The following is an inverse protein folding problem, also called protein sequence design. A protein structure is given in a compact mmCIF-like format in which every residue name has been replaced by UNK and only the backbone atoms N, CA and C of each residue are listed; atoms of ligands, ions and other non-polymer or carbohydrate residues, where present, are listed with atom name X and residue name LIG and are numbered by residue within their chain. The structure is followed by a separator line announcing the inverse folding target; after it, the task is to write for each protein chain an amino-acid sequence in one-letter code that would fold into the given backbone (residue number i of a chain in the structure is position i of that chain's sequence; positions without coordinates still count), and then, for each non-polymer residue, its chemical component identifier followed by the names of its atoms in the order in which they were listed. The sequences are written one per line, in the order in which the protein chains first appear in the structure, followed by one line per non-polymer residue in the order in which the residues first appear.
data_IF_740377879315
#
_entry.id   IF_740377879315
#
_cell.length_a   1.000
_cell.length_b   1.000
_cell.length_c   1.000
_cell.angle_alpha   90.00
_cell.angle_beta   90.00
_cell.angle_gamma   90.00
#
_symmetry.space_group_name_H-M   'P 1'
#
loop_
_entity.id
_entity.type
_entity.pdbx_description
1 polymer ?
#
# COMPACT_ATOMS: atom_id res chain seq x y z
N UNK A 1 -14.87 19.12 -4.96
CA UNK A 1 -15.59 18.30 -5.44
C UNK A 1 -14.89 17.18 -6.00
N UNK A 2 -15.54 15.61 -5.82
CA UNK A 2 -15.41 14.86 -7.03
C UNK A 2 -16.46 13.61 -7.06
N UNK A 3 -16.40 13.58 -8.51
CA UNK A 3 -17.07 12.64 -9.02
C UNK A 3 -16.87 10.70 -8.83
N UNK A 4 -18.35 10.23 -8.86
CA UNK A 4 -17.94 9.04 -8.20
C UNK A 4 -16.77 8.21 -9.57
N UNK A 5 -17.10 8.63 -10.70
CA UNK A 5 -16.43 8.15 -12.35
C UNK A 5 -14.97 8.60 -11.70
N UNK A 6 -14.42 9.28 -11.15
CA UNK A 6 -13.43 9.51 -10.57
C UNK A 6 -12.27 8.60 -9.80
N UNK A 7 -13.28 7.93 -9.01
CA UNK A 7 -12.93 7.47 -7.99
C UNK A 7 -11.46 6.61 -8.09
N UNK A 8 -10.69 6.45 -7.29
CA UNK A 8 -9.01 5.62 -7.56
C UNK A 8 -8.57 5.47 -6.30
N UNK A 9 -8.36 3.99 -5.81
CA UNK A 9 -7.69 3.58 -4.35
C UNK A 9 -6.86 5.11 -3.80
N UNK A 10 -7.26 4.44 -2.79
CA UNK A 10 -6.41 6.08 -1.32
C UNK A 10 -7.04 7.37 -1.77
N UNK A 11 -8.24 7.55 -2.93
CA UNK A 11 -8.58 9.01 -2.30
C UNK A 11 -9.77 8.52 -1.04
N UNK A 12 -9.82 10.04 -0.64
CA UNK A 12 -10.69 10.47 0.62
C UNK A 12 -12.11 11.24 0.41
N UNK A 13 -13.07 10.85 0.88
CA UNK A 13 -14.30 11.77 0.49
C UNK A 13 -15.32 11.75 1.83
N UNK A 14 -16.08 12.61 1.44
CA UNK A 14 -16.92 13.16 2.71
C UNK A 14 -18.68 12.42 1.95
N UNK A 15 -19.21 11.46 2.95
CA UNK A 15 -20.51 11.04 2.49
C UNK A 15 -21.07 10.75 4.05
N UNK A 16 -22.12 11.58 4.14
CA UNK A 16 -23.07 11.38 5.25
C UNK A 16 -22.80 11.70 6.52
N UNK A 17 -21.70 12.66 6.60
CA UNK A 17 -21.19 12.95 7.42
C UNK A 17 -19.61 12.46 8.04
N UNK A 18 -19.71 11.68 7.32
CA UNK A 18 -18.35 10.47 7.23
C UNK A 18 -17.53 10.80 6.49
N UNK A 19 -15.80 10.48 6.65
CA UNK A 19 -15.06 10.41 6.10
C UNK A 19 -14.57 9.11 5.78
N UNK A 20 -14.71 8.43 4.31
CA UNK A 20 -14.63 7.84 3.42
C UNK A 20 -13.10 7.23 2.99
N UNK A 21 -12.37 6.14 2.86
CA UNK A 21 -11.29 6.14 2.04
C UNK A 21 -11.23 5.15 1.28
N UNK A 22 -11.32 5.07 0.09
CA UNK A 22 -11.69 3.99 -1.14
C UNK A 22 -10.09 3.21 -1.10
N UNK A 23 -11.00 1.67 -0.85
CA UNK A 23 -10.11 0.49 -1.04
C UNK A 23 -10.07 -0.38 -2.34
N UNK A 24 -11.10 -0.39 -2.68
CA UNK A 24 -11.24 -1.03 -4.20
C UNK A 24 -12.38 -0.18 -4.85
N UNK A 25 -12.28 -0.30 -5.95
CA UNK A 25 -13.06 0.23 -6.92
C UNK A 25 -13.57 -0.19 -8.59
N UNK A 26 -14.70 -0.53 -8.91
CA UNK A 26 -14.76 -1.20 -9.70
C UNK A 26 -16.11 0.06 -10.95
N UNK A 27 -15.36 0.01 -12.09
CA UNK A 27 -16.38 0.28 -12.82
C UNK A 27 -16.76 -0.61 -13.84
N UNK A 28 -17.98 -0.45 -13.60
CA UNK A 28 -19.48 -1.51 -14.56
C UNK A 28 -20.24 -0.80 -14.95
N UNK A 29 -19.89 -1.41 -16.69
CA UNK A 29 -20.76 -1.29 -18.03
C UNK A 29 -21.55 -2.37 -17.76
N UNK A 30 -22.59 -2.61 -18.12
CA UNK A 30 -23.12 -3.77 -17.98
C UNK A 30 -24.50 -3.87 -19.63
N UNK A 31 -24.34 -4.78 -20.34
CA UNK A 31 -24.72 -4.52 -21.68
C UNK A 31 -26.22 -4.07 -21.60
N UNK A 32 -26.59 -4.43 -20.38
CA UNK A 32 -28.09 -3.55 -20.13
C UNK A 32 -27.99 -2.73 -19.56
N UNK A 33 -28.81 -1.44 -18.89
CA UNK A 33 -28.44 -0.42 -18.03
C UNK A 33 -27.69 0.07 -17.86
N UNK A 34 -27.29 1.28 -16.96
CA UNK A 34 -26.62 2.49 -17.37
C UNK A 34 -25.38 1.71 -16.23
N UNK A 35 -24.07 2.34 -16.52
CA UNK A 35 -23.14 2.06 -15.75
C UNK A 35 -23.09 2.34 -14.28
N UNK A 36 -22.12 1.65 -13.94
CA UNK A 36 -21.81 1.98 -12.59
C UNK A 36 -20.69 2.01 -11.56
N UNK A 37 -20.22 2.18 -10.40
CA UNK A 37 -18.99 2.38 -10.21
C UNK A 37 -19.40 1.84 -8.40
N UNK A 38 -18.91 0.74 -8.30
CA UNK A 38 -18.94 -0.22 -7.22
C UNK A 38 -17.33 -0.02 -6.17
N UNK A 39 -18.08 0.47 -5.00
CA UNK A 39 -16.34 0.83 -4.19
C UNK A 39 -16.39 0.64 -3.16
N UNK A 40 -15.77 -0.13 -2.95
CA UNK A 40 -15.50 -0.66 -1.21
C UNK A 40 -14.53 0.59 -0.54
N UNK A 41 -14.81 0.79 0.62
CA UNK A 41 -14.37 2.24 1.36
C UNK A 41 -14.43 2.09 3.08
N UNK A 42 -13.74 2.37 3.56
CA UNK A 42 -13.36 2.59 4.79
C UNK A 42 -13.41 3.64 5.84
N UNK A 43 -14.50 3.36 6.71
CA UNK A 43 -14.33 4.55 7.59
C UNK A 43 -13.15 4.98 8.37
N UNK A 44 -12.44 6.57 7.97
CA UNK A 44 -11.36 6.72 9.12
C UNK A 44 -11.16 6.42 10.46
N UNK A 45 -12.57 7.01 10.58
CA UNK A 45 -12.79 7.37 12.33
C UNK A 45 -12.95 6.06 12.78
N UNK A 46 -13.65 5.01 12.33
CA UNK A 46 -14.50 3.96 12.64
C UNK A 46 -13.19 2.61 12.71
N UNK A 47 -12.77 2.39 11.25
CA UNK A 47 -12.16 1.47 10.78
C UNK A 47 -13.39 0.57 9.84
N UNK A 48 -14.72 1.05 9.49
CA UNK A 48 -15.44 -0.33 9.08
C UNK A 48 -15.60 0.13 7.71
N UNK A 49 -15.54 -1.13 7.13
CA UNK A 49 -15.62 -1.43 5.83
C UNK A 49 -16.60 -1.55 5.26
N UNK A 50 -17.38 -0.86 3.81
CA UNK A 50 -18.69 -1.19 3.60
C UNK A 50 -18.12 -1.15 1.99
N UNK A 51 -19.55 -1.81 1.57
CA UNK A 51 -19.32 -1.87 0.06
C UNK A 51 -20.45 -0.79 -0.67
N UNK A 52 -20.70 -0.14 -1.82
CA UNK A 52 -21.79 0.88 -1.95
C UNK A 52 -21.46 0.57 -3.56
N UNK A 53 -22.67 1.29 -4.08
CA UNK A 53 -22.27 1.30 -5.87
C UNK A 53 -22.98 2.41 -5.77
N UNK A 54 -22.45 3.53 -6.42
CA UNK A 54 -22.44 4.57 -6.91
C UNK A 54 -22.79 5.00 -8.79
N UNK A 55 -23.90 6.15 -8.86
CA UNK A 55 -23.95 6.06 -10.21
C UNK A 55 -22.43 7.25 -10.29
N UNK A 56 -21.87 7.32 -12.17
CA UNK A 56 -20.71 7.67 -11.79
C UNK A 56 -20.63 9.11 -12.30
N UNK A 57 -22.14 10.18 -11.89
CA UNK A 57 -22.03 11.38 -12.31
C UNK A 57 -21.89 11.93 -10.60
N UNK A 58 -22.28 11.39 -9.42
CA UNK A 58 -22.35 11.60 -8.42
C UNK A 58 -21.37 12.14 -7.81
N UNK A 59 -22.05 13.21 -7.47
CA UNK A 59 -20.56 14.07 -6.35
C UNK A 59 -20.45 14.03 -5.29
N UNK A 60 -19.45 14.19 -4.33
CA UNK A 60 -18.97 14.17 -2.99
C UNK A 60 -18.29 15.11 -2.71
N UNK A 61 -17.62 15.58 -1.36
CA UNK A 61 -16.98 16.77 -1.05
C UNK A 61 -15.75 15.75 -0.94
N UNK A 62 -14.53 16.20 -1.54
CA UNK A 62 -13.13 15.56 -0.90
C UNK A 62 -12.67 16.00 0.09
N UNK A 63 -12.41 15.03 1.16
CA UNK A 63 -12.28 15.42 2.64
C UNK A 63 -10.70 15.81 2.53
N UNK A 64 -10.47 16.28 3.27
CA UNK A 64 -9.11 17.20 3.61
C UNK A 64 -8.37 16.11 4.77
N UNK A 65 -7.31 15.65 4.32
CA UNK A 65 -6.56 14.13 5.26
C UNK A 65 -4.82 14.59 5.45
N UNK A 66 -4.38 15.41 6.36
CA UNK A 66 -2.83 15.18 6.63
C UNK A 66 -2.15 13.97 6.62
N UNK A 67 -0.94 14.50 5.99
CA UNK A 67 -0.09 13.65 5.55
C UNK A 67 1.18 13.83 5.67
N UNK A 68 1.99 13.50 6.52
CA UNK A 68 3.09 13.77 7.17
C UNK A 68 4.27 12.16 6.81
N UNK A 69 5.51 12.99 6.24
CA UNK A 69 6.68 12.20 6.49
C UNK A 69 7.22 11.53 7.57
N UNK A 70 7.37 10.60 7.66
CA UNK A 70 7.87 9.94 9.11
C UNK A 70 8.34 8.53 9.17
N UNK A 71 9.83 8.25 9.93
CA UNK A 71 10.55 7.37 9.80
C UNK A 71 10.13 6.42 10.51
N UNK A 72 10.42 5.17 10.14
CA UNK A 72 9.74 3.80 10.37
C UNK A 72 11.15 4.15 11.29
N UNK A 73 10.85 3.26 13.14
CA UNK A 73 11.64 3.18 14.17
C UNK A 73 11.63 1.81 14.48
N UNK A 74 11.09 1.30 15.41
CA UNK A 74 10.93 0.13 15.65
C UNK A 74 9.58 -0.99 16.02
N UNK A 75 9.64 -2.42 16.29
CA UNK A 75 8.38 -2.20 16.68
C UNK A 75 8.41 -2.94 18.01
N UNK A 76 6.96 -2.93 18.67
CA UNK A 76 7.05 -3.69 20.39
C UNK A 76 5.49 -4.05 19.93
N UNK A 77 5.18 -5.80 20.19
CA UNK A 77 4.36 -6.07 19.65
C UNK A 77 3.27 -5.63 18.76
N UNK A 78 2.18 -5.89 18.58
CA UNK A 78 1.11 -5.11 17.64
C UNK A 78 1.53 -3.59 17.49
N UNK A 79 2.10 -2.72 17.84
CA UNK A 79 2.58 -1.30 17.77
C UNK A 79 4.17 -0.89 17.28
N UNK A 80 3.55 -0.07 16.13
CA UNK A 80 4.71 -0.06 15.34
C UNK A 80 5.18 1.73 15.29
N UNK A 81 6.43 2.27 15.71
CA UNK A 81 6.42 3.44 16.20
C UNK A 81 7.30 4.16 15.09
N UNK A 82 6.75 5.23 14.59
CA UNK A 82 7.00 6.08 13.68
C UNK A 82 7.73 7.48 14.52
N UNK A 83 8.86 7.93 13.54
CA UNK A 83 9.09 9.09 14.05
C UNK A 83 8.79 10.30 13.54
N UNK A 84 8.25 11.38 13.89
CA UNK A 84 7.77 13.01 12.81
C UNK A 84 9.85 13.37 12.70
N UNK A 85 9.44 13.38 11.33
CA UNK A 85 11.31 14.09 10.96
C UNK A 85 11.30 15.61 11.46
N UNK A 86 10.01 16.22 11.60
CA UNK A 86 9.74 17.71 11.79
C UNK A 86 9.91 17.89 13.36
N UNK A 87 9.14 17.28 14.48
CA UNK A 87 9.18 17.21 16.14
C UNK A 87 10.31 16.32 15.99
N UNK A 88 10.65 15.41 15.79
CA UNK A 88 11.15 14.18 16.64
C UNK A 88 10.42 13.68 17.49
N UNK A 89 9.03 13.77 17.30
CA UNK A 89 7.77 12.94 18.24
C UNK A 89 7.80 11.36 17.58
N UNK A 90 8.00 10.76 18.45
CA UNK A 90 7.25 9.22 18.37
C UNK A 90 5.99 8.62 18.51
N UNK A 91 5.36 8.18 17.58
CA UNK A 91 3.84 7.93 17.72
C UNK A 91 3.85 6.45 17.27
N UNK A 92 3.08 5.86 18.06
CA UNK A 92 2.85 4.81 18.17
C UNK A 92 1.44 4.35 17.18
N UNK A 93 1.60 3.32 16.09
CA UNK A 93 0.64 2.55 15.30
C UNK A 93 0.01 1.57 15.38
N UNK A 94 -0.93 1.15 15.42
CA UNK A 94 -1.73 -0.30 15.75
C UNK A 94 -1.55 -0.62 14.09
N UNK A 95 -0.71 -2.10 14.43
CA UNK A 95 -0.58 -3.08 13.10
C UNK A 95 -1.79 -2.99 12.39
N UNK A 96 -3.43 -3.01 12.66
CA UNK A 96 -4.37 -2.97 12.10
C UNK A 96 -4.25 -1.44 11.00
N UNK A 97 -3.92 -0.38 11.24
CA UNK A 97 -3.35 0.68 10.71
C UNK A 97 -2.43 0.49 9.34
N UNK A 98 -1.78 -0.99 9.38
CA UNK A 98 -0.79 -0.87 8.14
C UNK A 98 -1.25 -2.05 7.45
N UNK A 99 -1.21 -1.24 6.03
CA UNK A 99 -1.74 -2.32 4.83
C UNK A 99 -0.64 -3.22 4.45
N UNK A 100 -0.79 -4.06 3.25
CA UNK A 100 -0.34 -5.23 2.62
C UNK A 100 1.53 -4.49 2.45
N UNK A 101 1.47 -3.09 2.07
CA UNK A 101 2.88 -3.15 1.62
C UNK A 101 3.85 -2.56 2.21
N UNK A 102 3.26 -2.51 3.80
CA UNK A 102 4.03 -2.43 4.84
C UNK A 102 4.79 -3.75 5.19
N UNK A 103 5.00 -4.69 4.82
CA UNK A 103 5.65 -5.96 4.93
C UNK A 103 7.42 -5.94 4.18
N UNK A 104 7.22 -5.09 3.12
CA UNK A 104 8.82 -4.11 2.70
C UNK A 104 9.54 -3.19 2.99
N UNK A 105 8.63 -2.33 4.08
CA UNK A 105 8.98 -1.58 5.08
C UNK A 105 9.99 -1.94 5.86
N UNK A 106 11.44 -1.19 5.88
CA UNK A 106 12.35 -1.71 6.89
C UNK A 106 12.64 -0.62 8.14
N UNK A 107 13.45 -0.87 9.52
CA UNK A 107 13.71 0.38 10.24
C UNK A 107 14.36 1.41 9.60
N UNK A 108 14.34 2.38 9.53
CA UNK A 108 15.04 3.83 9.05
C UNK A 108 14.09 4.52 7.59
N UNK A 109 13.19 3.42 7.35
CA UNK A 109 12.64 3.81 5.49
C UNK A 109 11.07 4.80 6.23
N UNK A 110 11.29 5.78 5.63
CA UNK A 110 10.84 7.01 5.35
C UNK A 110 9.31 6.92 4.78
N UNK A 111 8.11 6.79 5.63
CA UNK A 111 6.40 6.68 5.24
C UNK A 111 5.60 7.85 5.14
N UNK A 112 4.96 7.78 4.61
CA UNK A 112 3.60 8.96 4.23
C UNK A 112 2.86 8.80 5.81
N UNK A 113 2.25 8.74 6.75
CA UNK A 113 1.15 9.16 7.45
C UNK A 113 0.25 9.61 7.10
N UNK A 114 -0.97 8.87 7.07
CA UNK A 114 -1.95 9.76 7.04
C UNK A 114 -3.15 9.59 7.83
N UNK A 115 -3.59 11.08 8.32
CA UNK A 115 -4.43 11.53 9.77
C UNK A 115 -5.78 12.41 9.41
N UNK A 116 -6.60 12.00 9.89
CA UNK A 116 -7.49 13.13 9.79
C UNK A 116 -7.98 13.42 11.23
N UNK A 117 -7.84 15.11 11.53
CA UNK A 117 -8.19 15.70 12.86
C UNK A 117 -7.65 14.78 13.81
N UNK A 118 -5.83 14.56 13.57
CA UNK A 118 -5.59 13.86 14.68
C UNK A 118 -5.32 12.10 14.79
N UNK A 119 -6.73 11.42 14.13
CA UNK A 119 -6.87 10.54 13.95
C UNK A 119 -5.56 9.58 12.57
N UNK A 120 -4.67 8.66 13.27
CA UNK A 120 -3.89 8.31 12.19
C UNK A 120 -4.65 6.76 11.54
N UNK A 121 -4.88 7.09 10.18
CA UNK A 121 -5.89 5.58 9.77
C UNK A 121 -4.99 5.16 8.53
N UNK A 122 -3.77 5.35 8.48
CA UNK A 122 -3.01 5.03 7.00
C UNK A 122 -1.41 5.39 7.33
N UNK A 123 -0.91 4.61 6.72
CA UNK A 123 0.46 4.43 6.54
C UNK A 123 0.88 3.95 4.77
N UNK A 124 1.09 4.95 3.90
CA UNK A 124 1.76 4.70 2.65
C UNK A 124 3.10 4.60 2.86
N UNK A 125 3.55 3.08 2.42
CA UNK A 125 4.81 2.74 2.00
C UNK A 125 5.65 3.69 1.07
N UNK A 126 6.92 3.15 0.74
CA UNK A 126 7.69 4.33 -0.72
C UNK A 126 7.30 3.68 -1.03
N UNK A 127 7.09 4.20 -2.70
CA UNK A 127 6.61 3.35 -3.79
C UNK A 127 7.35 2.68 -4.40
N UNK A 128 8.84 2.06 -4.12
CA UNK A 128 9.88 1.82 -3.93
C UNK A 128 10.79 1.64 -3.26
N UNK A 129 10.94 0.42 -2.87
CA UNK A 129 12.43 -0.39 -1.97
C UNK A 129 12.97 -1.26 -2.34
N UNK A 130 14.91 -1.12 -2.13
CA UNK A 130 15.53 -1.94 -2.44
C UNK A 130 15.83 -2.72 -1.37
N UNK A 131 15.76 -4.20 -1.80
CA UNK A 131 15.86 -4.72 -0.44
C UNK A 131 16.85 -6.01 -1.40
N UNK A 132 17.37 -6.93 0.11
CA UNK A 132 18.80 -7.81 -0.58
C UNK A 132 18.07 -9.28 -0.18
N UNK A 133 18.08 -9.87 -1.40
CA UNK A 133 17.65 -11.62 -1.08
C UNK A 133 18.22 -11.96 0.03
N UNK A 134 17.65 -12.48 0.98
CA UNK A 134 18.19 -13.44 1.78
C UNK A 134 17.89 -15.01 1.79
N UNK A 135 16.97 -15.79 0.62
CA UNK A 135 17.03 -16.52 0.35
C UNK A 135 16.30 -17.16 -1.00
N UNK A 136 16.85 -18.19 -1.67
CA UNK A 136 16.21 -17.97 -2.95
C UNK A 136 16.67 -19.82 -3.10
N UNK A 137 16.15 -20.42 -4.07
CA UNK A 137 16.97 -21.55 -4.93
C UNK A 137 17.34 -21.17 -6.02
N UNK A 138 18.61 -21.51 -6.25
CA UNK A 138 19.21 -21.73 -7.74
C UNK A 138 17.98 -21.94 -8.61
N UNK A 139 18.45 -21.29 -9.57
CA UNK A 139 17.91 -21.49 -10.70
C UNK A 139 18.10 -22.64 -11.63
N UNK A 140 17.23 -23.03 -11.93
CA UNK A 140 17.73 -25.24 -12.96
C UNK A 140 18.38 -24.40 -14.09
N UNK A 141 19.38 -24.99 -14.55
CA UNK A 141 19.83 -25.31 -15.87
C UNK A 141 19.45 -25.47 -16.78
N UNK A 142 18.55 -25.24 -17.95
CA UNK A 142 18.10 -26.04 -18.79
C UNK A 142 16.06 -25.58 -19.03
N UNK A 143 15.75 -24.48 -17.86
CA UNK A 143 14.83 -24.12 -17.82
C UNK A 143 14.89 -23.02 -19.18
N UNK A 144 14.16 -23.00 -19.76
CA UNK A 144 13.79 -22.53 -21.38
C UNK A 144 12.72 -21.39 -21.14
N UNK A 145 11.76 -21.64 -20.18
CA UNK A 145 11.09 -20.57 -20.38
C UNK A 145 10.97 -18.98 -20.28
N UNK A 146 10.69 -18.00 -21.27
CA UNK A 146 11.20 -16.79 -21.11
C UNK A 146 10.07 -16.69 -19.91
N UNK A 147 10.29 -15.97 -18.99
CA UNK A 147 9.45 -14.72 -18.27
C UNK A 147 9.01 -15.82 -16.66
N UNK A 148 9.90 -17.16 -16.73
CA UNK A 148 9.94 -17.85 -15.38
C UNK A 148 10.11 -17.09 -13.97
N UNK A 149 9.43 -17.25 -12.97
CA UNK A 149 9.86 -17.01 -11.90
C UNK A 149 9.90 -17.66 -11.03
N UNK A 150 10.86 -17.47 -9.94
CA UNK A 150 10.76 -18.36 -8.73
C UNK A 150 10.60 -17.70 -7.42
N UNK A 151 9.93 -18.41 -6.28
CA UNK A 151 9.78 -17.20 -4.81
C UNK A 151 11.50 -17.29 -4.44
N UNK A 152 11.57 -15.83 -3.97
CA UNK A 152 12.37 -15.56 -3.08
C UNK A 152 12.01 -14.53 -1.55
N UNK A 153 12.99 -14.53 -0.68
CA UNK A 153 12.73 -13.84 0.71
C UNK A 153 13.57 -13.25 0.56
N UNK A 154 13.15 -11.79 0.50
CA UNK A 154 13.81 -10.27 1.41
C UNK A 154 14.05 -10.21 2.71
N UNK A 155 14.83 -9.09 2.81
CA UNK A 155 15.72 -9.18 4.04
C UNK A 155 14.32 -8.72 5.25
N UNK A 156 13.67 -7.98 4.37
CA UNK A 156 12.23 -8.04 5.68
C UNK A 156 11.15 -9.16 6.05
N UNK A 157 11.56 -10.42 5.62
CA UNK A 157 11.09 -11.55 5.44
C UNK A 157 9.90 -11.68 4.39
N UNK A 158 9.36 -10.86 3.31
CA UNK A 158 8.61 -10.88 2.72
C UNK A 158 8.78 -11.70 1.42
N UNK A 159 8.32 -12.03 0.87
CA UNK A 159 8.22 -13.10 -0.37
C UNK A 159 7.50 -12.29 -1.74
N UNK A 160 8.73 -12.42 -3.08
CA UNK A 160 8.33 -11.73 -4.17
C UNK A 160 8.83 -12.77 -5.06
N UNK A 161 8.22 -12.65 -6.67
CA UNK A 161 8.32 -13.45 -7.09
C UNK A 161 9.70 -12.60 -7.99
N UNK A 162 10.89 -13.77 -8.40
CA UNK A 162 12.32 -13.19 -9.04
C UNK A 162 12.31 -14.18 -10.37
N UNK A 163 13.18 -12.95 -11.16
CA UNK A 163 13.84 -13.83 -12.25
C UNK A 163 14.71 -15.02 -11.85
N UNK A 164 14.95 -16.20 -12.61
CA UNK A 164 15.41 -17.45 -11.91
C UNK A 164 17.08 -16.77 -12.02
N UNK A 165 17.72 -15.84 -12.26
CA UNK A 165 19.38 -15.34 -12.92
C UNK A 165 19.47 -15.04 -11.05
N UNK A 166 18.11 -14.31 -10.13
CA UNK A 166 18.56 -13.81 -9.27
C UNK A 166 18.72 -15.09 -7.87
N UNK A 167 19.64 -14.50 -7.21
CA UNK A 167 20.52 -15.53 -6.60
C UNK A 167 20.64 -14.30 -5.06
N UNK A 168 20.85 -15.27 -3.41
CA UNK A 168 20.87 -14.88 -2.69
C UNK A 168 22.33 -13.52 -2.08
N UNK A 169 21.83 -12.55 -1.67
CA UNK A 169 22.81 -11.86 -1.14
C UNK A 169 22.72 -10.41 -2.52
N UNK A 170 21.66 -10.43 -3.55
CA UNK A 170 21.51 -9.60 -4.77
C UNK A 170 20.61 -8.86 -4.19
N UNK A 171 20.63 -7.68 -4.14
CA UNK A 171 19.73 -6.74 -4.05
C UNK A 171 18.66 -5.78 -5.19
N UNK A 172 17.34 -6.66 -4.89
CA UNK A 172 16.26 -5.55 -6.11
C UNK A 172 15.63 -4.75 -5.69
N UNK A 173 14.93 -3.83 -6.83
CA UNK A 173 13.93 -3.09 -6.93
C UNK A 173 12.52 -3.65 -6.63
N UNK A 174 11.95 -3.06 -5.82
CA UNK A 174 10.47 -3.78 -5.57
C UNK A 174 9.56 -2.69 -5.73
N UNK A 175 8.05 -2.56 -6.36
CA UNK A 175 7.03 -1.83 -6.28
C UNK A 175 6.26 -2.32 -5.25
N UNK A 176 6.39 -1.43 -3.92
CA UNK A 176 5.95 -1.88 -2.72
C UNK A 176 3.90 -1.95 -3.30
N UNK A 177 3.74 -1.21 -4.21
CA UNK A 177 2.34 -0.92 -4.52
C UNK A 177 1.46 -2.48 -5.20
N UNK A 178 2.56 -2.77 -5.89
CA UNK A 178 1.84 -4.01 -6.52
C UNK A 178 3.12 -5.66 -5.98
N UNK A 179 4.09 -5.33 -4.77
CA UNK A 179 5.02 -6.19 -4.76
C UNK A 179 5.70 -6.92 -6.21
N UNK A 180 5.55 -6.43 -7.26
CA UNK A 180 6.52 -6.79 -8.00
C UNK A 180 7.77 -6.76 -7.99
N UNK A 181 8.61 -7.33 -8.28
CA UNK A 181 10.77 -7.61 -9.17
C UNK A 181 10.25 -6.06 -10.34
N UNK A 182 11.34 -5.08 -10.00
CA UNK A 182 11.81 -4.01 -11.19
C UNK A 182 12.87 -4.61 -11.94
N UNK A 183 13.81 -4.59 -10.87
CA UNK A 183 14.95 -4.91 -11.72
C UNK A 183 16.44 -5.00 -10.33
N UNK A 184 17.19 -5.57 -10.84
CA UNK A 184 18.55 -5.20 -9.57
C UNK A 184 18.49 -3.30 -9.21
N UNK A 185 18.83 -3.74 -8.13
CA UNK A 185 19.13 -2.32 -7.47
C UNK A 185 20.28 -1.96 -8.02
N UNK A 186 20.93 -0.54 -8.59
CA UNK A 186 22.04 -0.23 -8.56
C UNK A 186 22.52 -0.16 -7.85
N UNK A 187 24.10 -0.52 -7.26
CA UNK A 187 24.62 -1.03 -5.83
C UNK A 187 25.96 0.13 -5.69
#
# INVERSE_FOLDING_TARGET
MISAGDFRNGITFEMEGKVMQIIEFQHVKPGKGAAFVRVKMRNVITGGVTETTFNPSDKYPTAYVERKKMEYSYQDGNLFYFMDNETYEMIPIDKDVLDGSFKFVKENDTCTVLSYKGNVFGVEAPNFVELEITKTEPGLAGNTATNTLKPATVETGAEVKVPLFINEGDRIQIDTRTGEYLGRAKG
#
